data_IF_839051242422
#
_entry.id   IF_839051242422
#
_cell.length_a   1.000
_cell.length_b   1.000
_cell.length_c   1.000
_cell.angle_alpha   90.00
_cell.angle_beta   90.00
_cell.angle_gamma   90.00
#
_symmetry.space_group_name_H-M   'P 1'
#
loop_
_entity.id
_entity.type
_entity.pdbx_description
1 polymer ?
#
# COMPACT_ATOMS: atom_id res chain seq x y z
N UNK A 1 63.49 55.79 16.85
CA UNK A 1 62.41 56.36 16.87
C UNK A 1 61.25 55.87 15.71
N UNK A 2 60.84 54.81 16.47
CA UNK A 2 59.48 54.63 16.41
C UNK A 2 58.24 54.48 14.97
N UNK A 3 57.97 54.06 14.91
CA UNK A 3 56.98 53.20 15.53
C UNK A 3 56.09 51.93 14.32
N UNK A 4 55.86 50.83 14.81
CA UNK A 4 54.84 49.99 15.48
C UNK A 4 54.24 49.59 14.90
N UNK A 5 54.38 48.03 14.97
CA UNK A 5 53.71 46.73 14.56
C UNK A 5 51.92 46.42 15.33
N UNK A 6 51.66 46.35 14.81
CA UNK A 6 50.23 45.60 14.97
C UNK A 6 49.10 46.24 14.00
N UNK A 7 47.92 45.61 13.61
CA UNK A 7 47.14 44.29 14.25
C UNK A 7 46.70 43.10 13.52
N UNK A 8 46.67 42.10 13.69
CA UNK A 8 46.45 41.04 13.28
C UNK A 8 44.69 41.32 13.53
N UNK A 9 43.75 40.66 12.49
CA UNK A 9 42.42 39.99 12.73
C UNK A 9 42.40 38.45 11.70
N UNK A 10 42.33 37.83 12.47
CA UNK A 10 41.69 36.31 11.95
C UNK A 10 40.29 36.22 12.28
N UNK A 11 39.03 36.12 11.64
CA UNK A 11 38.36 35.12 11.47
C UNK A 11 37.21 35.21 12.54
N UNK A 12 35.90 34.65 12.44
CA UNK A 12 35.07 33.39 12.47
C UNK A 12 34.66 32.99 11.10
N UNK A 13 34.84 31.87 10.87
CA UNK A 13 34.79 31.25 10.57
C UNK A 13 33.56 30.45 11.30
N UNK A 14 32.15 30.74 10.92
CA UNK A 14 30.81 30.20 11.74
C UNK A 14 30.80 29.38 11.27
N UNK A 15 30.56 28.29 11.12
CA UNK A 15 30.41 26.68 11.05
C UNK A 15 28.66 26.43 10.44
N UNK A 16 28.37 27.25 9.02
CA UNK A 16 26.73 27.44 8.89
C UNK A 16 26.58 25.16 8.56
N UNK A 17 26.59 24.95 9.48
CA UNK A 17 25.73 22.96 9.34
C UNK A 17 24.95 22.87 8.49
N UNK A 18 25.74 22.31 7.82
CA UNK A 18 25.29 21.55 6.37
C UNK A 18 23.62 21.24 6.83
N UNK A 19 22.63 22.35 6.60
CA UNK A 19 21.19 22.51 7.13
C UNK A 19 20.72 22.15 6.04
N UNK A 20 19.62 20.93 6.12
CA UNK A 20 19.54 20.02 5.32
C UNK A 20 18.07 20.82 5.20
N UNK A 21 18.41 21.98 3.71
CA UNK A 21 16.66 22.58 3.54
C UNK A 21 16.35 22.17 2.22
N UNK A 22 15.51 20.99 2.44
CA UNK A 22 14.95 20.50 1.68
C UNK A 22 13.82 21.11 0.49
N UNK A 23 13.71 22.45 0.82
CA UNK A 23 12.25 22.59 0.58
C UNK A 23 12.77 24.38 0.59
N UNK A 24 13.75 25.02 -0.20
CA UNK A 24 13.76 26.48 0.35
C UNK A 24 12.90 26.95 -0.93
N UNK A 25 11.67 27.67 -0.35
CA UNK A 25 10.17 28.52 -0.88
C UNK A 25 10.86 30.25 -1.18
N UNK A 26 12.04 30.46 -0.71
CA UNK A 26 12.28 31.72 -1.45
C UNK A 26 12.90 31.71 -3.14
N UNK A 27 13.01 32.90 -3.57
CA UNK A 27 14.16 32.62 -5.22
C UNK A 27 15.04 33.02 -4.71
N UNK A 28 15.91 32.00 -4.48
CA UNK A 28 17.25 32.32 -4.80
C UNK A 28 17.76 32.28 -5.97
N UNK A 29 18.67 33.27 -6.35
CA UNK A 29 19.35 33.48 -7.33
C UNK A 29 19.30 32.32 -8.82
N UNK A 30 19.69 31.42 -7.72
CA UNK A 30 20.22 30.16 -8.49
C UNK A 30 19.08 29.17 -8.66
N UNK A 31 17.63 29.34 -7.97
CA UNK A 31 16.76 28.48 -8.05
C UNK A 31 16.26 28.18 -9.71
N UNK A 32 15.75 27.23 -10.11
CA UNK A 32 15.49 26.16 -11.44
C UNK A 32 14.40 27.56 -11.74
N UNK A 33 13.76 28.21 -12.93
CA UNK A 33 12.43 28.39 -13.57
C UNK A 33 11.46 28.00 -13.13
N UNK A 34 10.58 28.63 -13.33
CA UNK A 34 9.07 28.03 -12.94
C UNK A 34 8.45 27.48 -13.87
N UNK A 35 7.72 25.96 -14.07
CA UNK A 35 7.75 25.55 -14.87
C UNK A 35 5.90 25.94 -15.29
N UNK A 36 6.46 26.77 -16.85
CA UNK A 36 5.23 26.95 -17.99
C UNK A 36 4.20 25.93 -18.07
N UNK A 37 2.50 25.97 -17.61
CA UNK A 37 1.98 24.92 -18.53
C UNK A 37 2.12 25.11 -19.89
N UNK A 38 2.21 24.30 -20.57
CA UNK A 38 2.05 23.65 -22.16
C UNK A 38 0.52 22.88 -22.00
N UNK A 39 0.18 23.62 -23.71
CA UNK A 39 -1.35 23.19 -24.04
C UNK A 39 -0.40 21.65 -24.53
N UNK A 40 -1.82 20.91 -24.07
CA UNK A 40 -1.27 19.55 -24.73
C UNK A 40 -2.18 19.43 -26.14
N UNK A 41 -1.19 19.17 -27.17
CA UNK A 41 -1.80 19.02 -28.39
C UNK A 41 -1.99 17.49 -28.81
N UNK A 42 -3.50 17.02 -29.56
CA UNK A 42 -3.48 15.29 -29.50
C UNK A 42 -2.58 14.60 -29.98
N UNK A 43 -2.13 14.74 -30.69
CA UNK A 43 -0.94 14.24 -31.32
C UNK A 43 0.18 13.90 -30.83
N UNK A 44 0.61 14.60 -29.92
CA UNK A 44 1.77 14.58 -28.60
C UNK A 44 1.41 13.54 -27.41
N UNK A 45 0.43 12.60 -27.62
CA UNK A 45 -0.14 12.60 -26.68
C UNK A 45 0.81 10.75 -26.68
N UNK A 46 1.05 10.51 -25.60
CA UNK A 46 2.21 9.40 -25.45
C UNK A 46 1.69 8.31 -25.78
N UNK A 47 2.16 7.15 -27.00
CA UNK A 47 1.52 5.95 -27.25
C UNK A 47 1.70 5.26 -26.00
N UNK A 48 0.65 5.26 -25.36
CA UNK A 48 0.24 3.97 -24.50
C UNK A 48 0.30 2.96 -25.21
N UNK A 49 1.48 2.19 -25.91
CA UNK A 49 1.46 0.67 -26.37
C UNK A 49 1.35 0.37 -25.16
N UNK A 50 0.16 -0.83 -24.92
CA UNK A 50 -0.59 -1.53 -23.75
C UNK A 50 0.37 -2.63 -23.70
N UNK A 51 1.58 -2.51 -23.68
CA UNK A 51 2.35 -3.50 -23.32
C UNK A 51 1.82 -3.98 -22.11
N UNK A 52 0.88 -5.09 -21.59
CA UNK A 52 0.39 -5.82 -20.41
C UNK A 52 0.57 -5.59 -19.41
N UNK A 53 0.76 -4.39 -18.40
CA UNK A 53 1.77 -3.86 -17.20
C UNK A 53 0.59 -4.26 -16.76
N UNK A 54 1.34 -4.98 -15.41
CA UNK A 54 0.41 -5.63 -14.26
C UNK A 54 0.68 -4.10 -13.11
N UNK A 55 -0.55 -3.77 -13.27
CA UNK A 55 -0.60 -2.39 -12.45
C UNK A 55 -0.41 -1.46 -12.88
N UNK A 56 -0.42 0.01 -11.90
CA UNK A 56 -0.46 1.31 -12.19
C UNK A 56 0.77 1.85 -13.07
N UNK A 57 0.98 3.30 -14.04
CA UNK A 57 2.27 2.89 -14.46
C UNK A 57 3.49 3.15 -13.85
N UNK A 58 3.39 3.83 -12.39
CA UNK A 58 4.22 4.00 -11.14
C UNK A 58 4.93 2.32 -11.47
N UNK A 59 4.36 0.98 -11.40
CA UNK A 59 5.24 -0.04 -10.83
C UNK A 59 6.35 -0.28 -12.63
N UNK A 60 6.36 0.73 -13.26
CA UNK A 60 7.37 0.07 -14.61
C UNK A 60 8.60 0.18 -13.78
N UNK A 61 8.91 0.71 -12.53
CA UNK A 61 10.59 0.42 -12.05
C UNK A 61 10.19 -0.96 -11.16
N UNK A 62 9.46 -1.57 -11.33
CA UNK A 62 9.66 -2.62 -10.38
C UNK A 62 9.14 -2.31 -8.73
N UNK A 63 8.16 -0.95 -8.32
CA UNK A 63 8.18 -0.92 -7.35
C UNK A 63 6.82 -1.45 -6.59
N UNK A 64 6.87 -1.20 -5.48
CA UNK A 64 5.78 -2.29 -4.55
C UNK A 64 4.37 -1.37 -4.65
N UNK A 65 3.46 -2.13 -5.13
CA UNK A 65 2.20 -1.64 -5.42
C UNK A 65 0.90 -2.41 -4.78
N UNK A 66 0.60 -1.71 -3.52
CA UNK A 66 -0.56 -2.14 -2.84
C UNK A 66 -2.13 -1.87 -3.31
N UNK A 67 -2.91 -3.32 -3.12
CA UNK A 67 -4.53 -2.60 -3.49
C UNK A 67 -5.09 -3.46 -3.01
N UNK A 68 -6.09 -2.82 -1.60
CA UNK A 68 -7.27 -3.89 -1.21
C UNK A 68 -8.20 -4.29 -1.72
N UNK A 69 -8.47 -5.13 -1.36
CA UNK A 69 -9.34 -6.13 -1.50
C UNK A 69 -10.38 -6.42 -0.74
N UNK A 70 -10.77 -5.93 0.31
CA UNK A 70 -11.30 -6.25 1.92
C UNK A 70 -12.92 -6.47 1.01
N UNK A 71 -13.30 -5.67 0.33
CA UNK A 71 -14.76 -5.23 0.06
C UNK A 71 -14.94 -6.53 -0.82
N UNK A 72 -14.45 -7.10 -1.94
CA UNK A 72 -14.37 -8.52 -2.83
C UNK A 72 -13.89 -9.51 -1.72
N UNK A 73 -13.36 -9.37 -1.51
CA UNK A 73 -12.66 -10.83 -0.26
C UNK A 73 -14.34 -10.93 1.11
N UNK A 74 -14.53 -10.02 1.45
CA UNK A 74 -16.04 -9.87 2.42
C UNK A 74 -17.00 -10.86 2.04
N UNK A 75 -17.52 -9.94 0.48
CA UNK A 75 -18.75 -10.84 -0.34
C UNK A 75 -18.25 -12.20 -0.91
N UNK A 76 -16.85 -12.04 -1.16
CA UNK A 76 -16.47 -13.90 -1.19
C UNK A 76 -16.88 -14.72 -0.54
N UNK A 77 -16.45 -14.19 0.44
CA UNK A 77 -16.74 -14.85 1.88
C UNK A 77 -18.14 -15.51 1.83
N UNK A 78 -18.85 -14.48 2.26
CA UNK A 78 -20.13 -14.64 2.49
C UNK A 78 -20.67 -15.28 1.29
N UNK A 79 -20.78 -15.56 0.08
CA UNK A 79 -21.35 -15.69 -1.04
C UNK A 79 -20.87 -17.78 -0.61
N UNK A 80 -19.12 -17.91 -0.46
CA UNK A 80 -19.28 -19.07 -0.15
C UNK A 80 -19.54 -20.04 0.51
N UNK A 81 -19.69 -18.94 2.36
CA UNK A 81 -20.15 -19.47 2.98
C UNK A 81 -22.12 -20.10 3.00
N UNK A 82 -22.47 -19.71 2.31
CA UNK A 82 -24.00 -19.64 2.19
C UNK A 82 -24.18 -20.96 0.84
N UNK A 83 -23.34 -21.00 0.09
CA UNK A 83 -22.95 -22.02 -0.72
C UNK A 83 -22.62 -23.80 0.14
N UNK A 84 -22.01 -22.86 1.25
CA UNK A 84 -21.40 -24.25 1.61
C UNK A 84 -22.67 -25.23 2.29
N UNK A 85 -24.09 -24.91 2.48
CA UNK A 85 -24.75 -25.19 3.22
C UNK A 85 -24.72 -26.32 3.97
N UNK A 86 -25.16 -27.93 3.60
CA UNK A 86 -24.60 -28.78 4.59
C UNK A 86 -23.55 -29.85 4.46
N UNK A 87 -22.97 -30.20 5.58
CA UNK A 87 -21.39 -30.81 5.88
C UNK A 87 -22.27 -31.53 6.55
N UNK A 88 -21.93 -32.63 6.10
CA UNK A 88 -21.19 -34.26 6.94
C UNK A 88 -20.14 -34.49 7.46
N UNK A 89 -20.16 -34.15 9.06
CA UNK A 89 -19.15 -34.69 9.91
C UNK A 89 -19.24 -36.35 10.83
N UNK A 90 -18.45 -36.75 11.25
CA UNK A 90 -18.58 -37.76 11.47
C UNK A 90 -19.15 -38.71 12.71
N UNK A 91 -20.04 -37.25 13.32
CA UNK A 91 -20.79 -37.66 14.13
C UNK A 91 -22.56 -36.80 13.58
N UNK A 92 -22.98 -36.65 12.44
CA UNK A 92 -23.93 -36.18 12.02
C UNK A 92 -24.26 -34.90 11.19
N UNK A 93 -25.37 -35.05 10.58
CA UNK A 93 -25.33 -33.47 9.12
C UNK A 93 -25.63 -32.09 10.44
N UNK A 94 -24.43 -31.41 9.85
CA UNK A 94 -24.20 -30.37 10.24
C UNK A 94 -24.58 -29.07 9.31
N UNK A 95 -25.33 -28.57 9.61
CA UNK A 95 -25.78 -27.21 8.69
C UNK A 95 -25.69 -25.84 9.39
N UNK A 96 -24.85 -24.89 8.69
CA UNK A 96 -24.61 -23.76 8.04
C UNK A 96 -25.66 -22.97 9.24
N UNK A 97 -25.88 -22.13 10.28
CA UNK A 97 -26.93 -21.24 10.52
C UNK A 97 -26.49 -20.01 10.58
N UNK A 98 -25.81 -19.09 10.53
CA UNK A 98 -25.49 -18.15 10.66
C UNK A 98 -23.72 -17.42 10.73
N UNK A 99 -23.43 -16.58 9.93
CA UNK A 99 -21.85 -16.10 10.09
C UNK A 99 -21.68 -15.18 11.49
N UNK A 100 -21.40 -15.38 12.46
CA UNK A 100 -21.46 -14.19 13.49
C UNK A 100 -20.72 -13.21 13.77
N UNK A 101 -18.97 -13.31 13.01
CA UNK A 101 -18.02 -12.93 12.78
C UNK A 101 -17.37 -13.14 11.74
N UNK A 102 -17.05 -11.88 10.73
CA UNK A 102 -16.24 -12.00 9.69
C UNK A 102 -15.43 -10.65 9.67
N UNK A 103 -14.07 -10.99 10.01
CA UNK A 103 -13.12 -9.76 10.04
C UNK A 103 -11.48 -9.97 9.61
N UNK A 104 -11.13 -9.15 8.75
CA UNK A 104 -9.91 -9.47 8.71
C UNK A 104 -9.47 -8.66 7.20
N UNK A 105 -8.31 -8.85 6.54
CA UNK A 105 -8.15 -8.41 5.37
C UNK A 105 -7.42 -8.62 4.06
N UNK A 106 -7.61 -8.35 2.87
CA UNK A 106 -6.82 -9.04 2.07
C UNK A 106 -6.31 -7.60 1.05
N UNK A 107 -4.99 -8.49 0.47
CA UNK A 107 -4.71 -6.78 -0.23
C UNK A 107 -4.19 -7.97 -1.39
N UNK A 108 -3.91 -7.28 -2.35
CA UNK A 108 -3.17 -7.94 -3.85
C UNK A 108 -1.96 -6.76 -3.91
N UNK A 109 -0.62 -7.23 -3.42
CA UNK A 109 0.67 -6.86 -3.74
C UNK A 109 1.34 -6.89 -5.39
N UNK A 110 1.45 -5.94 -6.05
CA UNK A 110 1.98 -6.30 -7.20
C UNK A 110 3.87 -5.95 -7.31
N UNK A 111 4.69 -6.55 -7.19
CA UNK A 111 6.37 -6.31 -6.71
C UNK A 111 6.87 -7.05 -8.43
N UNK A 112 7.83 -6.21 -9.45
CA UNK A 112 8.68 -6.52 -10.03
C UNK A 112 7.51 -7.32 -11.38
N UNK A 113 6.22 -6.83 -11.85
CA UNK A 113 5.52 -7.07 -12.55
C UNK A 113 4.88 -8.84 -11.99
N UNK A 114 5.10 -8.71 -10.68
CA UNK A 114 4.38 -10.19 -10.29
C UNK A 114 3.23 -10.07 -9.42
N UNK A 115 2.32 -10.51 -9.27
CA UNK A 115 1.02 -10.35 -8.59
C UNK A 115 1.35 -11.52 -7.11
N UNK A 116 0.92 -10.99 -6.17
CA UNK A 116 1.20 -11.63 -4.86
C UNK A 116 -0.39 -11.25 -4.36
N UNK A 117 -1.60 -12.35 -3.89
CA UNK A 117 -2.41 -12.28 -2.95
C UNK A 117 -1.84 -12.23 -1.49
N UNK A 118 -2.33 -11.53 -0.24
CA UNK A 118 -2.38 -12.03 0.75
C UNK A 118 -3.55 -11.63 1.79
N UNK A 119 -4.20 -12.08 2.64
CA UNK A 119 -5.08 -11.81 3.43
C UNK A 119 -4.87 -12.71 4.70
N UNK A 120 -5.55 -12.17 5.81
CA UNK A 120 -6.08 -12.48 6.89
C UNK A 120 -7.23 -12.33 7.34
N UNK A 121 -7.96 -13.54 7.90
CA UNK A 121 -9.58 -13.55 7.91
C UNK A 121 -9.64 -14.60 9.31
N UNK A 122 -10.01 -13.97 10.69
CA UNK A 122 -10.93 -14.50 11.63
C UNK A 122 -12.02 -14.63 11.45
N UNK A 123 -13.07 -15.80 11.44
CA UNK A 123 -14.14 -16.56 11.17
C UNK A 123 -14.61 -17.08 12.47
N UNK A 124 -16.18 -16.66 12.55
CA UNK A 124 -16.88 -17.57 13.86
C UNK A 124 -18.21 -17.68 13.01
N UNK A 125 -18.71 -18.90 12.81
CA UNK A 125 -19.81 -19.35 12.39
C UNK A 125 -20.62 -20.21 13.58
N UNK A 126 -21.77 -19.81 13.28
CA UNK A 126 -22.76 -20.84 14.14
C UNK A 126 -23.00 -21.62 13.50
N UNK A 127 -23.13 -23.40 13.69
CA UNK A 127 -23.58 -24.38 13.27
C UNK A 127 -24.39 -25.05 14.49
N UNK A 128 -26.08 -25.20 13.42
CA UNK A 128 -26.95 -25.96 14.17
C UNK A 128 -26.51 -27.73 13.76
N UNK A 129 -26.43 -28.71 14.37
CA UNK A 129 -26.39 -30.21 13.89
C UNK A 129 -27.24 -30.30 15.69
N UNK A 130 -26.44 -31.91 15.32
CA UNK A 130 -27.39 -32.85 16.84
C UNK A 130 -27.14 -31.93 17.94
N UNK A 131 -26.25 -30.64 17.97
CA UNK A 131 -26.63 -29.50 19.17
C UNK A 131 -26.34 -28.46 18.89
N UNK A 132 -26.31 -27.21 19.22
CA UNK A 132 -25.63 -25.86 18.45
C UNK A 132 -24.22 -25.99 19.34
N UNK A 133 -23.16 -25.74 17.80
CA UNK A 133 -21.78 -25.60 17.65
C UNK A 133 -21.01 -24.63 17.19
N UNK A 134 -20.57 -23.68 17.69
CA UNK A 134 -19.66 -22.47 17.69
C UNK A 134 -18.23 -23.19 16.79
N UNK A 135 -18.10 -22.49 15.53
CA UNK A 135 -16.69 -23.03 14.93
C UNK A 135 -15.89 -21.39 14.32
N UNK A 136 -14.73 -21.49 15.31
CA UNK A 136 -13.50 -20.67 15.03
C UNK A 136 -12.93 -21.21 14.15
N UNK A 137 -12.11 -20.45 13.23
CA UNK A 137 -11.40 -20.34 11.98
C UNK A 137 -10.81 -19.49 11.72
N UNK A 138 -9.28 -19.76 11.21
CA UNK A 138 -8.30 -18.61 10.85
C UNK A 138 -7.96 -19.37 9.54
N UNK A 139 -8.05 -18.31 8.25
CA UNK A 139 -7.59 -18.27 6.80
C UNK A 139 -6.88 -17.15 6.90
N UNK A 140 -5.43 -17.51 6.60
CA UNK A 140 -4.64 -16.71 5.86
C UNK A 140 -3.36 -17.31 5.03
N UNK A 141 -3.43 -16.25 4.08
CA UNK A 141 -2.28 -16.48 3.36
C UNK A 141 -1.23 -15.18 3.28
N UNK A 142 0.40 -15.23 3.55
CA UNK A 142 1.55 -14.60 3.74
C UNK A 142 2.05 -14.40 2.93
N UNK A 143 2.52 -13.18 1.79
CA UNK A 143 2.85 -13.17 0.82
C UNK A 143 4.91 -12.40 0.46
#
# INVERSE_FOLDING_TARGET
MEGGGAAAEGKPKDPAAASYTYWVREKTSDAAPLPVPRKLNPDNQPNNETHARLGSAWNSAGTWEEKSLDKWADNRIKELLESMGSLEMCGGKAELTEVTKCSGDAFLVTVRNRKRVGYTYELTLGVKGSGLLELRGRLSKVI
#
